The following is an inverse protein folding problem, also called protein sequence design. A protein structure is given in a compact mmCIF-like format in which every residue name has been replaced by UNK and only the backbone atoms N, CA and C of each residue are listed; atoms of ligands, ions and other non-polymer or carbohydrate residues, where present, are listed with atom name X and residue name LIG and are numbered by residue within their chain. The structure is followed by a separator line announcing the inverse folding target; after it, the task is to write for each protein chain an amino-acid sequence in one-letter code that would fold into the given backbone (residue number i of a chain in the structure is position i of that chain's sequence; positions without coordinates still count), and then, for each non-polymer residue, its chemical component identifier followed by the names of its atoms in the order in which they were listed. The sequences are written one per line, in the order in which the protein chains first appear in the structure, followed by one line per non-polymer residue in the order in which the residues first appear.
data_IF_567989115019
#
_entry.id   IF_567989115019
#
_cell.length_a   1.000
_cell.length_b   1.000
_cell.length_c   1.000
_cell.angle_alpha   90.00
_cell.angle_beta   90.00
_cell.angle_gamma   90.00
#
_symmetry.space_group_name_H-M   'P 1'
#
loop_
_entity.id
_entity.type
_entity.pdbx_description
1 polymer ?
#
# COMPACT_ATOMS: atom_id res chain seq x y z
N UNK A 1 34.13 31.58 -0.78
CA UNK A 1 32.51 31.62 -1.17
C UNK A 1 32.00 30.15 -0.57
N UNK A 2 31.22 30.41 0.71
CA UNK A 2 30.76 28.75 0.91
C UNK A 2 29.36 28.67 0.83
N UNK A 3 29.04 27.74 0.52
CA UNK A 3 27.99 27.35 -0.23
C UNK A 3 26.78 26.84 1.37
N UNK A 4 26.07 27.64 1.43
CA UNK A 4 25.03 27.60 2.06
C UNK A 4 24.79 26.40 2.69
N UNK A 5 24.92 25.56 3.99
CA UNK A 5 24.74 24.55 4.43
C UNK A 5 23.01 24.28 4.18
N UNK A 6 22.51 23.93 4.08
CA UNK A 6 20.92 24.05 4.34
C UNK A 6 20.68 23.16 5.34
N UNK A 7 19.85 23.71 6.15
CA UNK A 7 19.42 22.54 7.48
C UNK A 7 18.78 21.59 7.10
N UNK A 8 19.29 20.53 7.43
CA UNK A 8 18.65 19.28 7.05
C UNK A 8 17.38 19.34 8.24
N UNK A 9 16.07 19.32 7.76
CA UNK A 9 14.97 18.95 8.62
C UNK A 9 15.35 17.86 9.52
N UNK A 10 15.37 17.72 10.41
CA UNK A 10 15.65 16.64 11.77
C UNK A 10 14.67 15.83 11.08
N UNK A 11 14.87 15.07 10.51
CA UNK A 11 13.84 13.72 10.27
C UNK A 11 14.51 12.69 11.02
N UNK A 12 13.44 11.91 11.88
CA UNK A 12 13.45 10.92 13.28
C UNK A 12 14.20 10.01 12.37
N UNK A 13 14.76 9.50 12.54
CA UNK A 13 15.92 7.97 12.06
C UNK A 13 14.34 6.86 12.15
N UNK A 14 14.19 6.19 10.84
CA UNK A 14 13.35 5.11 10.68
C UNK A 14 13.47 3.99 11.97
N UNK A 15 14.17 3.33 12.36
CA UNK A 15 14.37 3.23 13.21
C UNK A 15 14.20 3.42 15.22
N UNK A 16 13.86 4.47 15.35
CA UNK A 16 13.55 5.14 16.53
C UNK A 16 12.38 5.22 16.22
N UNK A 17 11.37 5.59 14.99
CA UNK A 17 10.03 5.43 15.46
C UNK A 17 9.50 3.92 15.16
N UNK A 18 10.41 2.61 14.94
CA UNK A 18 9.79 1.69 14.33
C UNK A 18 9.60 1.71 15.92
N UNK A 19 10.53 1.80 16.71
CA UNK A 19 10.57 1.39 17.92
C UNK A 19 9.71 2.05 19.18
N UNK A 20 9.06 3.26 18.75
CA UNK A 20 8.03 3.98 19.33
C UNK A 20 7.09 3.12 19.22
N UNK A 21 6.72 2.70 17.87
CA UNK A 21 5.39 2.38 17.58
C UNK A 21 5.40 0.33 17.12
N UNK A 22 6.14 -0.04 17.77
CA UNK A 22 6.05 -1.52 18.01
C UNK A 22 5.40 -2.24 18.66
N UNK A 23 5.30 -1.32 19.63
CA UNK A 23 4.13 -2.27 20.59
C UNK A 23 3.13 -1.50 20.72
N UNK A 24 2.84 0.17 20.40
CA UNK A 24 1.64 1.07 20.76
C UNK A 24 1.13 1.22 19.20
N UNK A 25 1.17 0.63 18.04
CA UNK A 25 0.67 1.01 17.25
C UNK A 25 -0.90 0.76 17.20
N UNK A 26 -1.58 1.54 16.46
CA UNK A 26 -2.97 1.53 16.73
C UNK A 26 -3.50 0.58 15.24
N UNK A 27 -3.05 0.14 14.45
CA UNK A 27 -2.90 -0.83 13.26
C UNK A 27 -2.64 -2.16 13.74
N UNK A 28 -2.23 -2.94 15.12
CA UNK A 28 -1.41 -3.59 15.29
C UNK A 28 -2.38 -4.69 16.09
N UNK A 29 -2.42 -5.76 15.39
CA UNK A 29 -3.84 -6.75 15.87
C UNK A 29 -2.99 -8.28 16.00
N UNK A 30 -3.18 -8.61 17.22
CA UNK A 30 -2.38 -9.50 17.48
C UNK A 30 -3.26 -11.04 17.52
N UNK A 31 -2.78 -12.41 16.96
CA UNK A 31 -3.85 -13.32 17.44
C UNK A 31 -2.60 -14.70 17.73
N UNK A 32 -2.73 -14.28 18.75
CA UNK A 32 -1.20 -15.47 19.42
C UNK A 32 -0.39 -15.00 18.99
N UNK A 33 0.44 -15.79 19.07
CA UNK A 33 1.75 -15.34 18.89
C UNK A 33 2.29 -14.80 17.51
N UNK A 34 1.22 -14.62 16.47
CA UNK A 34 1.52 -13.71 15.37
C UNK A 34 0.66 -12.41 15.46
N UNK A 35 1.67 -11.54 14.93
CA UNK A 35 1.37 -9.89 15.06
C UNK A 35 1.30 -9.78 13.69
N UNK A 36 -0.18 -9.12 13.32
CA UNK A 36 -0.60 -8.48 11.99
C UNK A 36 -0.63 -7.14 12.16
N UNK A 37 -0.85 -6.39 10.69
CA UNK A 37 -0.69 -4.99 10.74
C UNK A 37 -2.30 -4.73 10.19
N UNK A 38 -3.12 -3.87 10.23
CA UNK A 38 -4.17 -3.39 8.94
C UNK A 38 -3.46 -2.02 8.49
N UNK A 39 -2.43 -1.76 8.28
CA UNK A 39 -1.55 -0.53 8.25
C UNK A 39 -1.74 -0.82 6.43
N UNK A 40 -2.17 0.27 5.77
CA UNK A 40 -2.68 0.39 4.41
C UNK A 40 -1.69 -0.08 3.58
N UNK A 41 -0.21 0.69 4.13
CA UNK A 41 0.72 0.07 3.30
C UNK A 41 1.95 -0.87 3.58
N UNK A 42 0.79 -1.54 4.52
CA UNK A 42 1.83 -2.97 4.38
C UNK A 42 0.94 -3.85 3.18
N UNK A 43 1.78 -4.48 2.64
CA UNK A 43 2.26 -5.48 1.35
C UNK A 43 1.60 -7.06 2.02
N UNK A 44 2.42 -7.52 3.21
CA UNK A 44 1.97 -8.12 3.58
C UNK A 44 1.24 -9.20 4.99
N UNK A 45 0.45 -7.96 5.24
CA UNK A 45 -0.54 -7.24 6.48
C UNK A 45 0.65 -8.08 7.80
N UNK A 46 2.16 -8.05 8.11
CA UNK A 46 2.51 -8.56 8.77
C UNK A 46 3.18 -7.02 9.91
N UNK A 47 3.17 -7.28 11.13
CA UNK A 47 3.56 -5.95 11.47
C UNK A 47 5.23 -6.59 11.92
N UNK A 48 6.27 -5.61 11.06
CA UNK A 48 7.50 -6.10 10.81
C UNK A 48 7.73 -4.05 10.90
N UNK A 49 8.83 -3.81 10.92
CA UNK A 49 9.89 -2.08 10.28
C UNK A 49 9.72 -2.35 8.73
N UNK A 50 10.29 -3.61 8.06
CA UNK A 50 10.11 -3.49 6.85
C UNK A 50 9.09 -3.16 5.54
N UNK A 51 7.47 -3.64 6.46
CA UNK A 51 6.58 -3.08 5.83
C UNK A 51 5.83 -2.35 6.21
N UNK A 52 6.12 -1.58 7.58
CA UNK A 52 5.55 -0.34 8.28
C UNK A 52 5.26 0.51 7.15
N UNK A 53 3.98 1.01 6.96
CA UNK A 53 4.33 2.23 6.67
C UNK A 53 4.12 3.83 7.42
N UNK A 54 4.32 3.93 8.38
CA UNK A 54 4.78 4.87 9.51
C UNK A 54 6.53 5.10 9.58
N UNK A 55 7.18 3.74 9.77
CA UNK A 55 8.50 3.89 9.72
C UNK A 55 9.29 3.62 8.39
N UNK A 56 8.57 2.90 7.53
CA UNK A 56 9.26 2.84 6.34
C UNK A 56 9.02 3.91 4.98
N UNK A 57 9.70 4.94 4.41
CA UNK A 57 9.77 5.69 3.19
C UNK A 57 9.44 5.12 2.19
N UNK A 58 10.01 3.66 1.85
CA UNK A 58 9.87 3.04 0.85
C UNK A 58 8.89 1.50 0.75
N UNK A 59 7.64 1.95 2.00
CA UNK A 59 6.45 1.52 1.98
C UNK A 59 5.55 1.24 0.35
N UNK A 60 5.52 0.30 0.16
CA UNK A 60 4.11 -0.13 -0.99
C UNK A 60 3.33 -1.15 -1.44
N UNK A 61 1.94 -1.10 -0.77
CA UNK A 61 0.99 -1.27 -1.37
C UNK A 61 -0.22 -1.32 -2.47
N UNK A 62 -0.95 -2.18 -2.38
CA UNK A 62 -1.81 -2.53 -3.80
C UNK A 62 -2.95 -3.09 -3.11
N UNK A 63 -4.25 -2.14 -3.19
CA UNK A 63 -5.75 -1.93 -2.70
C UNK A 63 -6.58 -1.88 -4.14
N UNK A 64 -7.49 -2.84 -4.06
CA UNK A 64 -8.49 -3.19 -5.08
C UNK A 64 -10.07 -2.07 -4.12
N UNK A 65 -10.33 -0.99 -5.01
CA UNK A 65 -11.66 -0.41 -4.63
C UNK A 65 -12.91 -0.78 -5.85
N UNK A 66 -14.24 -1.24 -5.49
CA UNK A 66 -15.52 -0.99 -5.93
C UNK A 66 -15.35 0.45 -6.86
N UNK A 67 -15.44 0.82 -8.40
CA UNK A 67 -16.13 1.60 -8.87
C UNK A 67 -17.61 1.92 -9.64
N UNK A 68 -18.58 2.29 -9.60
CA UNK A 68 -19.45 2.39 -10.68
C UNK A 68 -18.70 2.17 -11.73
N UNK A 69 -19.22 0.92 -12.46
CA UNK A 69 -18.88 0.17 -13.69
C UNK A 69 -19.23 1.17 -15.16
N UNK A 70 -18.07 1.74 -15.37
CA UNK A 70 -17.75 1.95 -16.58
C UNK A 70 -17.67 0.73 -17.21
N UNK A 71 -17.95 0.94 -18.87
CA UNK A 71 -18.31 -0.41 -19.72
C UNK A 71 -16.34 -1.06 -19.99
N UNK A 72 -15.70 -0.47 -19.30
CA UNK A 72 -14.15 -0.88 -19.80
C UNK A 72 -13.63 -1.67 -18.30
N UNK A 73 -13.76 -1.43 -17.14
CA UNK A 73 -13.74 -1.91 -16.06
C UNK A 73 -14.51 -1.59 -14.89
N UNK A 74 -14.82 -3.22 -13.89
CA UNK A 74 -15.51 -3.24 -12.92
C UNK A 74 -15.12 -2.52 -11.41
N UNK A 75 -13.84 -2.53 -11.30
CA UNK A 75 -12.76 -2.16 -10.38
C UNK A 75 -11.19 -1.59 -10.51
N UNK A 76 -10.82 -1.04 -9.84
CA UNK A 76 -9.92 0.10 -9.96
C UNK A 76 -8.56 -0.86 -8.64
N UNK A 77 -7.28 -0.67 -9.26
CA UNK A 77 -6.65 -1.42 -8.40
C UNK A 77 -5.91 0.04 -8.17
N UNK A 78 -5.42 0.08 -6.87
CA UNK A 78 -4.78 1.63 -6.02
C UNK A 78 -3.21 1.14 -5.45
N UNK A 79 -2.54 1.58 -6.33
CA UNK A 79 -0.72 1.45 -5.81
C UNK A 79 -0.93 2.58 -4.77
N UNK A 80 -0.60 2.21 -3.76
CA UNK A 80 -0.33 3.41 -2.85
C UNK A 80 0.98 3.02 -1.79
N UNK A 81 1.97 4.44 -2.06
CA UNK A 81 3.60 4.43 -1.81
C UNK A 81 3.39 5.38 -0.69
N UNK A 82 4.29 5.11 0.27
CA UNK A 82 4.32 6.04 0.91
C UNK A 82 5.52 7.44 0.75
N UNK A 83 5.12 8.51 0.30
CA UNK A 83 6.09 9.71 0.14
C UNK A 83 5.89 10.49 1.10
N UNK A 84 6.96 11.30 1.26
CA UNK A 84 7.23 12.45 1.89
C UNK A 84 7.27 14.11 1.56
N UNK A 85 6.36 14.62 1.69
CA UNK A 85 5.40 15.67 1.01
C UNK A 85 6.64 16.64 1.16
N UNK A 86 7.86 16.71 -0.05
CA UNK A 86 8.68 17.73 0.32
C UNK A 86 8.72 19.06 -0.71
N UNK A 87 7.15 18.77 -1.78
CA UNK A 87 6.35 19.87 -2.41
C UNK A 87 6.18 21.17 -1.85
N UNK A 88 6.85 22.40 -2.22
CA UNK A 88 6.00 23.59 -1.10
C UNK A 88 4.85 23.88 -1.59
N UNK A 89 4.28 23.50 -2.13
CA UNK A 89 2.96 23.85 -2.93
C UNK A 89 2.02 22.89 -1.76
N UNK A 90 2.45 21.54 -1.27
CA UNK A 90 1.53 21.21 -0.23
C UNK A 90 1.78 21.02 1.21
N UNK A 91 1.81 22.33 1.51
CA UNK A 91 1.80 21.90 3.14
C UNK A 91 0.89 21.25 3.98
N UNK A 92 1.15 19.98 3.59
CA UNK A 92 0.52 18.80 4.45
C UNK A 92 1.69 18.13 5.10
N UNK A 93 1.53 18.77 6.86
CA UNK A 93 2.40 17.64 7.74
C UNK A 93 2.19 16.57 8.04
N UNK A 94 3.05 15.42 7.28
CA UNK A 94 2.36 14.04 7.28
C UNK A 94 3.52 13.59 6.39
N UNK A 95 3.72 12.58 6.10
CA UNK A 95 3.56 11.10 5.33
C UNK A 95 2.19 10.99 4.30
N UNK A 96 2.04 11.65 3.28
CA UNK A 96 0.97 11.54 2.01
C UNK A 96 1.34 10.35 1.33
N UNK A 97 0.17 9.47 1.92
CA UNK A 97 0.38 8.34 1.10
C UNK A 97 -0.15 8.46 -0.01
N UNK A 98 0.71 8.52 -1.61
CA UNK A 98 0.20 8.63 -2.82
C UNK A 98 -0.03 7.69 -3.56
N UNK A 99 -1.38 7.76 -4.16
CA UNK A 99 -2.18 6.63 -4.73
C UNK A 99 -2.20 6.85 -6.15
N UNK A 100 -1.74 5.96 -7.14
CA UNK A 100 -1.23 5.45 -8.32
C UNK A 100 -2.79 4.95 -8.36
N UNK A 101 -4.03 5.03 -9.43
CA UNK A 101 -5.06 4.26 -9.99
C UNK A 101 -4.72 3.68 -10.94
N UNK A 102 -4.64 2.31 -11.14
CA UNK A 102 -4.61 1.48 -12.67
C UNK A 102 -6.21 0.54 -12.85
N UNK A 103 -6.77 1.25 -13.70
CA UNK A 103 -8.42 1.11 -14.23
C UNK A 103 -8.00 -0.20 -15.06
N UNK A 104 -7.02 -0.79 -15.04
CA UNK A 104 -7.02 -1.53 -16.29
C UNK A 104 -6.99 -3.62 -15.10
N UNK A 105 -6.92 -4.49 -16.37
CA UNK A 105 -6.94 -5.56 -15.44
C UNK A 105 -5.66 -6.03 -15.08
N UNK A 106 -5.71 -7.05 -14.15
CA UNK A 106 -4.40 -7.88 -13.56
C UNK A 106 -3.07 -7.76 -14.27
N UNK A 107 -3.16 -8.04 -15.65
CA UNK A 107 -1.85 -8.04 -16.55
C UNK A 107 -1.23 -6.58 -16.58
N UNK A 108 -1.98 -5.60 -16.71
CA UNK A 108 -1.19 -4.30 -16.75
C UNK A 108 -0.65 -4.28 -15.22
N UNK A 109 -1.51 -3.99 -14.26
CA UNK A 109 -1.05 -4.07 -12.72
C UNK A 109 0.23 -4.79 -12.53
N UNK A 110 0.46 -6.14 -12.78
CA UNK A 110 1.76 -6.89 -12.74
C UNK A 110 3.22 -6.18 -13.69
N UNK A 111 2.83 -5.96 -14.64
CA UNK A 111 3.71 -4.94 -15.34
C UNK A 111 4.17 -3.58 -14.85
N UNK A 112 3.41 -2.75 -13.97
CA UNK A 112 3.55 -1.72 -13.57
C UNK A 112 4.79 -1.90 -12.35
N UNK A 113 4.29 -3.37 -11.40
CA UNK A 113 4.65 -3.58 -10.52
C UNK A 113 5.94 -4.03 -11.07
N UNK A 114 6.56 -4.89 -12.10
CA UNK A 114 7.65 -4.94 -12.72
C UNK A 114 8.67 -3.78 -12.86
N UNK A 115 7.62 -2.81 -13.43
CA UNK A 115 8.36 -1.39 -13.68
C UNK A 115 8.44 -0.42 -12.73
N UNK A 116 8.32 -0.87 -11.41
CA UNK A 116 8.63 0.11 -10.38
C UNK A 116 10.34 0.03 -10.20
N UNK A 117 11.02 0.99 -10.24
CA UNK A 117 12.44 1.08 -10.29
C UNK A 117 11.99 1.16 -8.44
N UNK A 118 14.20 0.87 -8.11
CA UNK A 118 14.05 1.05 -6.71
C UNK A 118 13.97 0.22 -5.25
N UNK A 119 12.44 -1.00 -5.76
CA UNK A 119 12.31 -1.84 -5.03
C UNK A 119 12.79 -3.23 -5.32
N UNK A 120 13.34 -3.80 -4.44
CA UNK A 120 14.01 -5.59 -4.39
C UNK A 120 13.00 -6.37 -5.04
N UNK A 121 13.64 -7.28 -5.85
CA UNK A 121 12.57 -8.45 -6.23
C UNK A 121 11.69 -9.43 -5.18
N UNK A 122 12.49 -9.37 -3.89
CA UNK A 122 11.77 -9.61 -3.15
C UNK A 122 10.41 -8.88 -2.77
N UNK A 123 10.38 -7.77 -2.83
CA UNK A 123 9.27 -6.51 -2.14
C UNK A 123 8.12 -7.14 -4.03
N UNK A 124 8.58 -6.86 -4.45
CA UNK A 124 8.23 -7.19 -6.21
C UNK A 124 7.39 -8.34 -6.26
N UNK A 125 7.99 -9.36 -5.44
CA UNK A 125 7.01 -10.77 -5.36
C UNK A 125 5.98 -10.59 -4.70
N UNK A 126 6.58 -10.04 -3.20
CA UNK A 126 5.15 -9.87 -2.26
C UNK A 126 4.09 -8.86 -2.88
N UNK A 127 4.22 -7.82 -3.39
CA UNK A 127 3.44 -7.09 -4.29
C UNK A 127 2.57 -8.05 -5.20
N UNK A 128 3.17 -8.73 -5.96
CA UNK A 128 2.32 -10.05 -7.11
C UNK A 128 1.76 -10.70 -6.34
N UNK A 129 2.16 -11.47 -4.71
CA UNK A 129 1.47 -12.06 -4.17
C UNK A 129 0.12 -11.27 -3.90
N UNK A 130 0.49 -10.50 -3.26
CA UNK A 130 -0.87 -9.45 -3.22
C UNK A 130 -1.98 -9.33 -4.12
N UNK A 131 -1.41 -8.85 -5.52
CA UNK A 131 -1.76 -8.80 -6.64
C UNK A 131 -3.11 -10.24 -6.53
N UNK A 132 -2.25 -11.24 -6.84
CA UNK A 132 -3.02 -12.75 -6.85
C UNK A 132 -4.21 -12.49 -5.99
N UNK A 133 -3.66 -12.16 -4.34
CA UNK A 133 -4.64 -12.27 -3.83
C UNK A 133 -5.79 -11.71 -3.78
N UNK A 134 -5.86 -10.25 -3.77
CA UNK A 134 -6.58 -9.83 -4.57
C UNK A 134 -7.66 -9.59 -6.14
N UNK A 135 -7.11 -10.21 -6.73
CA UNK A 135 -7.76 -11.03 -8.02
C UNK A 135 -8.72 -12.17 -8.00
N UNK A 136 -8.05 -13.31 -6.98
CA UNK A 136 -8.83 -14.24 -6.54
C UNK A 136 -9.69 -13.89 -5.58
N UNK A 137 -9.88 -12.87 -4.56
CA UNK A 137 -11.05 -12.46 -3.71
C UNK A 137 -11.56 -11.60 -4.79
N UNK A 138 -11.71 -10.93 -5.79
CA UNK A 138 -12.17 -10.36 -6.02
C UNK A 138 -13.66 -11.39 -7.38
N UNK A 139 -12.53 -12.58 -7.59
CA UNK A 139 -13.36 -13.43 -8.18
C UNK A 139 -14.83 -14.24 -7.72
N UNK A 140 -14.34 -14.24 -6.14
CA UNK A 140 -15.39 -14.77 -5.60
C UNK A 140 -16.35 -13.90 -4.88
N UNK A 141 -16.06 -12.69 -4.54
CA UNK A 141 -17.09 -11.54 -4.73
C UNK A 141 -18.04 -11.67 -5.70
N UNK A 142 -17.38 -11.88 -7.20
CA UNK A 142 -18.08 -11.66 -8.26
C UNK A 142 -19.44 -12.99 -8.49
N UNK A 143 -18.44 -14.04 -7.92
CA UNK A 143 -19.32 -15.36 -8.00
C UNK A 143 -20.50 -15.18 -6.89
N UNK A 144 -20.31 -14.58 -5.75
CA UNK A 144 -21.49 -14.30 -4.73
C UNK A 144 -22.28 -13.08 -5.24
N UNK A 145 -22.01 -11.59 -5.75
CA UNK A 145 -22.82 -10.85 -5.99
C UNK A 145 -23.69 -12.00 -7.34
N UNK A 146 -23.38 -12.58 -8.37
CA UNK A 146 -24.34 -13.24 -8.98
C UNK A 146 -25.19 -14.07 -8.65
N UNK A 147 -24.82 -15.08 -7.87
CA UNK A 147 -25.88 -15.56 -6.93
C UNK A 147 -26.65 -15.38 -6.18
N UNK A 148 -26.45 -14.24 -5.41
CA UNK A 148 -27.68 -12.81 -4.50
C UNK A 148 -28.19 -12.96 -5.91
N UNK A 149 -28.19 -12.01 -7.06
CA UNK A 149 -29.03 -11.90 -7.82
C UNK A 149 -29.94 -12.43 -8.44
N UNK A 150 -29.88 -14.07 -8.33
CA UNK A 150 -30.34 -14.92 -8.88
C UNK A 150 -31.07 -15.54 -8.05
N UNK A 151 -30.80 -15.51 -6.56
CA UNK A 151 -31.55 -15.81 -5.62
C UNK A 151 -32.66 -15.03 -5.53
N UNK A 152 -32.59 -13.33 -5.73
CA UNK A 152 -33.56 -11.80 -5.67
C UNK A 152 -34.57 -12.45 -6.53
N UNK A 153 -34.06 -12.80 -7.90
CA UNK A 153 -35.25 -12.92 -8.78
C UNK A 153 -36.17 -14.50 -8.65
#
# INVERSE_FOLDING_TARGET
MEASSGVASARVPNCVVWNIIKKNNSFLVKRGEDQFTKDPLSASNRHNASESGIANDNSISIHARKEAAKKTHRRVFDLVLARSSEHPATKSSGCVAATRSVKKEVGRLAKVVGSLHGLSDKKKALLLKRVYRLHSGNKLHQKKARAYKIAKN
#
